data_IF_993693422713
#
_entry.id   IF_993693422713
#
_cell.length_a   1.000
_cell.length_b   1.000
_cell.length_c   1.000
_cell.angle_alpha   90.00
_cell.angle_beta   90.00
_cell.angle_gamma   90.00
#
_symmetry.space_group_name_H-M   'P 1'
#
loop_
_entity.id
_entity.type
_entity.pdbx_description
1 polymer ?
#
# COMPACT_ATOMS: atom_id res chain seq x y z
N UNK A 1 18.05 48.94 -11.78
CA UNK A 1 18.62 48.00 -12.20
C UNK A 1 18.10 46.62 -11.56
N UNK A 2 17.38 45.23 -11.82
CA UNK A 2 17.20 44.07 -11.28
C UNK A 2 15.62 43.99 -11.14
N UNK A 3 15.21 43.26 -12.17
CA UNK A 3 13.75 43.05 -11.87
C UNK A 3 14.50 41.40 -11.68
N UNK A 4 14.21 40.74 -10.72
CA UNK A 4 14.17 39.14 -9.67
C UNK A 4 12.57 38.42 -10.82
N UNK A 5 13.17 37.97 -12.04
CA UNK A 5 12.35 37.40 -12.50
C UNK A 5 12.27 36.30 -11.77
N UNK A 6 11.06 36.01 -11.02
CA UNK A 6 10.29 34.74 -10.43
C UNK A 6 10.13 33.76 -11.19
N UNK A 7 11.06 32.74 -11.65
CA UNK A 7 11.08 31.71 -12.68
C UNK A 7 10.04 30.97 -12.15
N UNK A 8 8.76 30.92 -13.08
CA UNK A 8 7.77 29.97 -12.84
C UNK A 8 8.03 28.65 -13.50
N UNK A 9 7.99 28.07 -12.13
CA UNK A 9 8.82 26.50 -12.20
C UNK A 9 7.19 26.11 -13.03
N UNK A 10 7.55 26.03 -14.32
CA UNK A 10 6.61 24.77 -15.48
C UNK A 10 6.62 23.61 -14.77
N UNK A 11 5.31 23.42 -13.87
CA UNK A 11 4.61 22.09 -13.51
C UNK A 11 4.48 21.57 -14.65
N UNK A 12 5.20 20.06 -14.73
CA UNK A 12 4.79 19.12 -15.31
C UNK A 12 3.36 18.10 -15.51
N UNK A 13 2.79 17.74 -16.17
CA UNK A 13 1.53 17.61 -15.74
C UNK A 13 1.88 15.63 -15.30
N UNK A 14 1.24 15.13 -13.89
CA UNK A 14 1.46 14.25 -13.63
C UNK A 14 1.87 12.53 -14.60
N UNK A 15 2.68 11.78 -14.00
CA UNK A 15 3.18 10.61 -14.93
C UNK A 15 1.74 9.81 -15.85
N UNK A 16 0.71 9.43 -14.32
CA UNK A 16 -0.05 8.54 -14.83
C UNK A 16 -1.27 9.46 -14.52
N UNK A 17 -3.16 9.16 -15.06
CA UNK A 17 -4.32 9.60 -14.81
C UNK A 17 -4.50 9.28 -13.44
N UNK A 18 -4.42 7.64 -13.25
CA UNK A 18 -5.39 7.12 -12.47
C UNK A 18 -4.44 6.65 -10.85
N UNK A 19 -4.70 6.07 -9.96
CA UNK A 19 -3.66 5.53 -9.31
C UNK A 19 -2.80 4.32 -9.33
N UNK A 20 -1.99 4.43 -8.74
CA UNK A 20 -0.58 3.33 -9.24
C UNK A 20 -1.63 1.44 -8.72
N UNK A 21 -2.38 1.59 -8.22
CA UNK A 21 -3.37 0.36 -8.27
C UNK A 21 -4.57 -0.03 -9.09
N UNK A 22 -4.48 0.67 -10.80
CA UNK A 22 -5.28 1.02 -11.77
C UNK A 22 -4.73 0.90 -12.40
N UNK A 23 -2.98 1.26 -12.87
CA UNK A 23 -2.32 0.72 -14.09
C UNK A 23 -1.75 -0.48 -14.64
N UNK A 24 -1.52 -0.50 -16.07
CA UNK A 24 -0.94 -1.68 -16.21
C UNK A 24 0.49 -2.54 -16.26
N UNK A 25 0.75 -1.61 -15.13
CA UNK A 25 2.40 -1.76 -14.99
C UNK A 25 2.16 -3.02 -13.32
N UNK A 26 2.57 -4.16 -13.99
CA UNK A 26 2.58 -5.35 -12.33
C UNK A 26 4.16 -4.99 -12.17
N UNK A 27 3.69 -4.03 -11.02
CA UNK A 27 4.81 -3.58 -10.16
C UNK A 27 5.51 -4.58 -9.63
N UNK A 28 4.70 -5.68 -8.62
CA UNK A 28 4.80 -6.55 -7.90
C UNK A 28 4.71 -7.60 -8.06
N UNK A 29 5.11 -8.90 -8.80
CA UNK A 29 4.84 -10.04 -9.85
C UNK A 29 4.48 -11.07 -8.43
N UNK A 30 3.51 -11.76 -8.88
CA UNK A 30 2.60 -12.93 -8.31
C UNK A 30 4.20 -14.01 -7.88
N UNK A 31 4.91 -13.97 -9.34
CA UNK A 31 6.59 -14.84 -9.07
C UNK A 31 7.78 -14.26 -7.87
N UNK A 32 7.43 -12.49 -7.35
CA UNK A 32 8.48 -12.65 -7.27
C UNK A 32 8.33 -13.11 -5.29
N UNK A 33 10.14 -12.90 -4.87
CA UNK A 33 10.32 -14.01 -3.96
C UNK A 33 9.12 -13.95 -2.57
N UNK A 34 9.19 -14.04 -2.21
CA UNK A 34 8.21 -13.70 -0.63
C UNK A 34 8.70 -14.65 0.60
N UNK A 35 8.54 -13.88 1.81
CA UNK A 35 8.93 -14.23 2.85
C UNK A 35 7.61 -15.25 3.99
N UNK A 36 6.76 -15.44 2.94
CA UNK A 36 5.76 -16.20 3.99
C UNK A 36 6.50 -17.88 4.05
N UNK A 37 5.82 -18.33 5.62
CA UNK A 37 6.18 -19.68 5.61
C UNK A 37 5.05 -20.71 6.03
N UNK A 38 4.31 -20.34 6.92
CA UNK A 38 2.74 -21.04 7.10
C UNK A 38 1.90 -19.94 7.25
N UNK A 39 0.54 -20.72 8.06
CA UNK A 39 -0.55 -19.67 8.05
C UNK A 39 -1.31 -20.57 9.30
N UNK A 40 -1.71 -20.17 10.32
CA UNK A 40 -2.21 -20.77 11.41
C UNK A 40 -3.69 -20.40 11.80
N UNK A 41 -4.17 -21.19 12.08
CA UNK A 41 -5.52 -20.53 12.79
C UNK A 41 -5.80 -20.55 13.85
N UNK A 42 -6.11 -19.57 14.68
CA UNK A 42 -6.53 -18.91 16.30
C UNK A 42 -7.39 -19.33 17.25
N UNK A 43 -8.75 -19.56 15.95
CA UNK A 43 -9.96 -19.52 16.33
C UNK A 43 -10.53 -18.48 15.83
N UNK A 44 -11.85 -18.44 16.45
CA UNK A 44 -12.73 -17.21 16.48
C UNK A 44 -12.83 -16.20 17.92
N UNK A 45 -12.36 -15.07 17.59
CA UNK A 45 -12.38 -14.12 18.93
C UNK A 45 -13.29 -12.85 18.53
N UNK A 46 -13.81 -12.11 19.43
CA UNK A 46 -13.81 -10.59 19.47
C UNK A 46 -12.66 -9.67 19.00
N UNK A 47 -13.14 -9.00 17.52
CA UNK A 47 -11.86 -8.04 17.40
C UNK A 47 -12.75 -6.98 16.48
N UNK A 48 -12.20 -5.16 16.86
CA UNK A 48 -12.21 -4.43 16.64
C UNK A 48 -12.07 -4.96 14.70
N UNK A 49 -13.25 -4.19 14.07
CA UNK A 49 -13.13 -4.31 12.48
C UNK A 49 -13.84 -3.50 11.43
N UNK A 50 -13.04 -2.10 11.63
CA UNK A 50 -13.73 -1.05 11.17
C UNK A 50 -13.83 -1.47 9.54
N UNK A 51 -15.00 -0.99 9.22
CA UNK A 51 -15.13 -0.73 7.72
C UNK A 51 -15.51 0.59 7.25
N UNK A 52 -15.56 0.21 5.85
CA UNK A 52 -15.97 1.46 5.13
C UNK A 52 -17.29 1.83 4.54
N UNK A 53 -18.52 1.32 5.19
CA UNK A 53 -19.35 1.43 5.64
C UNK A 53 -19.83 1.87 7.35
N UNK A 54 -20.70 3.29 7.32
CA UNK A 54 -21.00 3.96 8.19
C UNK A 54 -21.90 2.73 9.21
N UNK A 55 -22.60 2.11 8.78
CA UNK A 55 -23.41 1.00 9.66
C UNK A 55 -23.00 0.14 9.75
N UNK A 56 -21.72 -0.73 9.61
CA UNK A 56 -20.74 -1.69 9.60
C UNK A 56 -20.30 -1.42 11.41
N UNK A 57 -20.82 -2.46 12.03
CA UNK A 57 -20.32 -2.19 13.53
C UNK A 57 -18.93 -2.78 13.48
N UNK A 58 -18.34 -1.58 14.58
CA UNK A 58 -17.05 -1.54 15.02
C UNK A 58 -16.11 -2.76 15.20
N UNK A 59 -17.60 -3.56 15.96
CA UNK A 59 -16.85 -4.80 16.93
C UNK A 59 -17.29 -6.00 16.02
N UNK A 60 -16.47 -7.21 15.57
CA UNK A 60 -17.15 -8.40 15.40
C UNK A 60 -16.57 -9.34 16.32
N UNK A 61 -18.01 -10.38 17.28
CA UNK A 61 -17.53 -11.36 18.17
C UNK A 61 -17.22 -12.41 17.24
N UNK A 62 -17.26 -12.85 16.44
CA UNK A 62 -17.16 -14.16 16.00
C UNK A 62 -15.94 -14.26 14.84
N UNK A 63 -14.83 -13.40 15.07
CA UNK A 63 -13.70 -13.05 13.50
C UNK A 63 -13.16 -14.17 13.85
N UNK A 64 -12.98 -14.72 12.32
CA UNK A 64 -11.44 -16.15 12.20
C UNK A 64 -10.56 -15.10 12.29
N UNK A 65 -9.38 -15.94 13.05
CA UNK A 65 -8.39 -14.89 13.31
C UNK A 65 -7.18 -16.49 12.42
N UNK A 66 -6.11 -15.50 11.81
CA UNK A 66 -5.00 -16.28 11.24
C UNK A 66 -3.87 -15.64 11.23
N UNK A 67 -2.64 -16.36 11.83
CA UNK A 67 -1.41 -15.87 12.19
C UNK A 67 -0.64 -16.80 10.60
N UNK A 68 -0.45 -15.42 10.28
CA UNK A 68 0.52 -15.48 8.96
C UNK A 68 2.28 -15.22 9.44
N UNK A 69 2.93 -16.29 9.28
CA UNK A 69 4.65 -15.99 10.02
C UNK A 69 5.40 -16.08 8.82
N UNK A 70 6.35 -15.40 8.91
CA UNK A 70 7.39 -15.20 7.67
C UNK A 70 8.88 -15.20 8.30
N UNK A 71 9.74 -15.22 7.32
CA UNK A 71 10.85 -15.93 7.58
C UNK A 71 11.97 -14.82 8.38
N UNK A 72 11.39 -13.57 8.38
CA UNK A 72 12.13 -12.73 9.26
C UNK A 72 11.48 -12.65 10.86
N UNK A 73 11.21 -13.78 11.28
CA UNK A 73 10.41 -14.29 12.87
C UNK A 73 9.12 -13.49 12.89
N UNK A 74 9.07 -12.33 12.07
CA UNK A 74 7.55 -11.31 12.18
C UNK A 74 6.53 -12.48 11.80
N UNK A 75 5.15 -12.29 12.71
CA UNK A 75 3.67 -12.84 12.27
C UNK A 75 3.03 -11.77 12.17
N UNK A 76 1.97 -11.49 11.05
CA UNK A 76 1.21 -10.66 11.32
C UNK A 76 -0.13 -11.25 11.44
N UNK A 77 -1.40 -10.96 12.17
CA UNK A 77 -2.74 -11.78 11.85
C UNK A 77 -3.19 -10.86 11.01
N UNK A 78 -4.25 -11.96 10.47
CA UNK A 78 -5.08 -11.78 9.56
C UNK A 78 -6.81 -11.91 10.13
N UNK A 79 -7.77 -10.97 10.14
CA UNK A 79 -8.83 -11.06 11.17
C UNK A 79 -10.13 -11.00 9.27
N UNK A 80 -10.74 -11.99 9.77
CA UNK A 80 -11.54 -12.33 8.75
C UNK A 80 -13.06 -12.35 9.29
N UNK A 81 -13.95 -11.25 8.62
CA UNK A 81 -15.15 -10.83 9.45
C UNK A 81 -16.11 -12.52 9.47
N UNK A 82 -16.90 -12.22 10.96
CA UNK A 82 -17.98 -13.43 11.24
C UNK A 82 -18.76 -13.50 9.37
N UNK A 83 -19.31 -12.38 9.02
CA UNK A 83 -19.79 -12.96 7.94
C UNK A 83 -19.58 -13.77 6.39
N UNK A 84 -18.34 -14.22 6.54
CA UNK A 84 -17.46 -15.34 6.04
C UNK A 84 -18.14 -16.58 6.03
N UNK A 85 -18.85 -16.41 7.36
CA UNK A 85 -19.66 -17.63 7.99
C UNK A 85 -19.35 -19.19 8.48
N UNK A 86 -17.92 -19.55 7.32
CA UNK A 86 -17.52 -20.87 8.05
C UNK A 86 -15.64 -20.47 8.25
N UNK A 87 -14.98 -21.00 8.71
CA UNK A 87 -13.65 -20.96 8.68
C UNK A 87 -12.40 -21.67 7.42
N UNK A 88 -13.48 -21.88 6.20
CA UNK A 88 -13.13 -22.54 5.03
C UNK A 88 -12.73 -21.63 3.98
N UNK A 89 -13.99 -20.68 4.18
CA UNK A 89 -14.19 -19.26 3.40
C UNK A 89 -13.75 -18.34 3.81
N UNK A 90 -13.46 -18.34 5.08
CA UNK A 90 -12.21 -16.87 5.79
C UNK A 90 -10.95 -17.72 5.48
N UNK A 91 -10.52 -18.69 5.64
CA UNK A 91 -9.09 -19.48 5.10
C UNK A 91 -8.89 -18.93 4.07
N UNK A 92 -9.60 -19.09 2.61
CA UNK A 92 -9.16 -19.12 1.42
C UNK A 92 -9.04 -17.54 0.81
N UNK A 93 -9.52 -16.23 1.50
CA UNK A 93 -9.20 -15.44 1.58
C UNK A 93 -7.95 -14.65 2.53
N UNK A 94 -7.75 -15.84 3.99
CA UNK A 94 -6.55 -15.48 4.09
C UNK A 94 -5.29 -15.63 3.37
N UNK A 95 -5.50 -17.27 2.99
CA UNK A 95 -4.09 -17.74 1.81
C UNK A 95 -4.24 -16.91 0.55
N UNK A 96 -5.01 -15.91 0.00
CA UNK A 96 -4.65 -14.98 -1.00
C UNK A 96 -4.06 -13.93 -0.72
N UNK A 97 -3.74 -13.45 0.98
CA UNK A 97 -3.04 -12.09 1.33
C UNK A 97 -1.67 -13.21 1.52
N UNK A 98 -1.24 -14.18 2.28
CA UNK A 98 -0.20 -14.58 2.76
C UNK A 98 1.27 -14.60 2.11
N UNK A 99 1.68 -14.57 0.78
CA UNK A 99 2.07 -14.65 0.13
C UNK A 99 2.26 -12.80 0.05
N UNK A 100 1.37 -12.39 -0.41
CA UNK A 100 1.58 -10.48 -0.83
C UNK A 100 2.06 -10.05 0.48
N UNK A 101 1.45 -10.27 1.48
CA UNK A 101 2.19 -9.82 2.37
C UNK A 101 4.30 -10.22 2.94
N UNK A 102 4.24 -11.26 2.63
CA UNK A 102 5.37 -11.99 2.20
C UNK A 102 6.30 -10.86 1.21
N UNK A 103 5.93 -10.46 0.30
CA UNK A 103 6.70 -9.91 -0.72
C UNK A 103 6.60 -8.33 -0.09
N UNK A 104 6.26 -8.12 1.10
CA UNK A 104 6.34 -6.79 1.56
C UNK A 104 8.17 -6.57 2.20
N UNK A 105 8.92 -5.35 2.03
CA UNK A 105 10.15 -5.61 2.97
C UNK A 105 9.77 -5.18 3.91
N UNK A 106 10.15 -6.07 5.01
CA UNK A 106 10.76 -6.79 6.23
C UNK A 106 10.45 -5.46 7.26
N UNK A 107 10.77 -4.54 7.32
CA UNK A 107 10.31 -3.19 7.56
C UNK A 107 9.10 -2.31 7.79
N UNK A 108 8.38 -2.77 6.55
CA UNK A 108 7.08 -2.60 6.11
C UNK A 108 5.73 -3.56 7.09
N UNK A 109 6.28 -4.87 7.10
CA UNK A 109 5.50 -5.48 7.06
C UNK A 109 5.24 -5.66 8.89
N UNK A 110 6.96 -5.20 9.48
CA UNK A 110 7.18 -4.76 10.59
C UNK A 110 5.95 -3.74 11.37
N UNK A 111 5.85 -2.99 10.81
CA UNK A 111 4.14 -1.98 11.27
C UNK A 111 2.85 -2.70 11.59
N UNK A 112 2.87 -3.58 10.74
CA UNK A 112 1.68 -4.01 10.66
C UNK A 112 1.22 -4.55 11.92
N UNK A 113 0.20 -4.33 12.77
CA UNK A 113 -0.74 -5.09 13.83
C UNK A 113 -1.03 -5.59 13.44
N UNK A 114 -2.36 -6.09 12.39
CA UNK A 114 -2.39 -7.10 11.59
C UNK A 114 -3.25 -6.47 10.21
N UNK A 115 -4.53 -7.38 9.90
CA UNK A 115 -5.05 -7.33 8.70
C UNK A 115 -6.48 -7.17 9.02
N UNK A 116 -7.61 -6.14 8.26
CA UNK A 116 -8.57 -6.60 8.28
C UNK A 116 -9.29 -7.13 6.57
N UNK A 117 -10.40 -7.99 6.80
CA UNK A 117 -10.61 -8.82 5.72
C UNK A 117 -12.62 -8.92 5.97
N UNK A 118 -12.86 -7.71 5.75
CA UNK A 118 -14.42 -8.03 5.44
C UNK A 118 -15.28 -9.09 3.94
N UNK A 119 -16.56 -9.16 3.52
CA UNK A 119 -16.84 -9.74 2.65
C UNK A 119 -17.73 -8.27 2.06
N UNK A 120 -17.61 -8.50 0.64
CA UNK A 120 -18.20 -7.03 -0.38
C UNK A 120 -17.11 -6.45 -1.49
N UNK A 121 -17.46 -5.84 -1.74
CA UNK A 121 -16.96 -4.79 -3.13
C UNK A 121 -16.61 -3.08 -2.79
N UNK A 122 -15.88 -2.58 -1.36
CA UNK A 122 -15.34 -1.58 -0.96
C UNK A 122 -14.32 -1.61 -1.17
N UNK A 123 -13.72 -0.39 -1.42
CA UNK A 123 -12.47 0.09 -1.65
C UNK A 123 -11.21 -0.02 -0.37
N UNK A 124 -10.36 -0.43 -0.47
CA UNK A 124 -9.48 -0.87 0.98
C UNK A 124 -8.85 0.57 1.57
N UNK A 125 -8.62 0.37 2.92
CA UNK A 125 -7.79 1.93 3.37
C UNK A 125 -7.35 1.66 4.25
N UNK A 126 -6.20 2.38 4.75
CA UNK A 126 -5.48 2.02 5.90
C UNK A 126 -6.15 2.86 7.16
N UNK A 127 -5.21 2.53 8.50
CA UNK A 127 -5.82 3.16 9.58
C UNK A 127 -4.16 3.23 10.32
N UNK A 128 -3.08 4.12 9.93
CA UNK A 128 -2.04 4.67 10.34
C UNK A 128 -1.38 4.31 11.68
N UNK A 129 -2.20 4.36 12.64
CA UNK A 129 -2.22 4.77 14.54
C UNK A 129 -1.82 3.57 14.35
N UNK A 130 -3.50 2.57 14.14
CA UNK A 130 -3.82 1.50 14.16
C UNK A 130 -2.78 0.32 13.57
N UNK A 131 -2.12 0.76 12.98
CA UNK A 131 -1.18 -0.25 12.41
C UNK A 131 -1.39 -1.26 11.57
N UNK A 132 -2.72 -1.29 10.78
CA UNK A 132 -3.57 -2.11 9.94
C UNK A 132 -4.33 -1.58 8.72
N UNK A 133 -4.34 -2.14 7.85
CA UNK A 133 -5.40 -2.00 6.62
C UNK A 133 -6.31 -2.76 6.80
N UNK A 134 -7.59 -2.22 5.39
CA UNK A 134 -8.44 -3.27 5.74
C UNK A 134 -8.94 -3.29 3.85
N UNK A 135 -9.13 -4.79 3.64
CA UNK A 135 -9.43 -5.48 2.45
C UNK A 135 -11.07 -5.97 2.35
N UNK A 136 -11.63 -6.19 0.57
CA UNK A 136 -12.82 -6.38 1.02
C UNK A 136 -12.61 -8.07 -0.24
N UNK A 137 -13.64 -8.89 0.42
CA UNK A 137 -13.23 -10.27 -0.48
C UNK A 137 -13.51 -9.99 -2.01
N UNK A 138 -14.73 -9.04 -2.63
CA UNK A 138 -15.05 -9.11 -3.92
C UNK A 138 -13.86 -7.89 -4.55
N UNK A 139 -13.56 -7.12 -3.75
CA UNK A 139 -12.54 -6.13 -4.53
C UNK A 139 -11.09 -6.60 -4.59
N UNK A 140 -11.04 -7.67 -3.67
CA UNK A 140 -9.41 -8.39 -3.68
C UNK A 140 -9.84 -9.65 -4.98
N UNK A 141 -10.83 -10.37 -5.26
CA UNK A 141 -11.05 -11.01 -6.59
C UNK A 141 -10.82 -10.60 -8.06
N UNK A 142 -10.97 -8.87 -7.92
CA UNK A 142 -11.15 -8.04 -8.95
C UNK A 142 -9.73 -7.65 -9.02
N UNK A 143 -8.98 -7.38 -7.91
CA UNK A 143 -7.30 -6.87 -7.83
C UNK A 143 -6.79 -8.25 -8.30
N UNK A 144 -6.75 -9.39 -7.75
CA UNK A 144 -6.16 -10.40 -8.54
C UNK A 144 -6.21 -10.42 -9.90
N UNK A 145 -7.83 -10.46 -10.04
CA UNK A 145 -7.61 -10.64 -12.09
C UNK A 145 -6.88 -9.45 -12.61
N UNK A 146 -6.72 -8.61 -12.11
CA UNK A 146 -6.31 -7.38 -12.75
C UNK A 146 -4.86 -7.31 -12.34
N UNK A 147 -4.43 -8.22 -11.70
CA UNK A 147 -2.63 -8.09 -10.97
C UNK A 147 -2.24 -6.63 -10.41
N UNK A 148 -3.25 -6.59 -9.35
CA UNK A 148 -3.29 -5.04 -8.85
C UNK A 148 -2.73 -5.35 -6.99
N UNK A 149 -3.35 -6.70 -7.17
CA UNK A 149 -3.77 -7.05 -5.41
C UNK A 149 -2.31 -7.03 -4.93
N UNK A 150 -0.97 -7.16 -4.78
CA UNK A 150 0.26 -6.99 -4.68
C UNK A 150 0.15 -5.24 -4.58
N UNK A 151 0.45 -4.42 -5.33
CA UNK A 151 0.10 -3.19 -5.25
C UNK A 151 -0.28 -2.77 -4.29
N UNK A 152 -1.74 -3.19 -3.94
CA UNK A 152 -2.87 -2.66 -2.82
C UNK A 152 -2.30 -3.25 -1.86
N UNK A 153 -1.44 -4.12 -1.33
CA UNK A 153 -1.36 -4.35 -0.25
C UNK A 153 0.14 -3.57 -0.15
N UNK A 154 1.07 -3.43 -0.57
CA UNK A 154 1.92 -2.89 -0.91
C UNK A 154 1.92 -1.03 -0.50
N UNK A 155 0.63 -0.71 -1.22
CA UNK A 155 0.06 0.96 -1.36
C UNK A 155 -0.53 1.29 0.54
N UNK A 156 -1.39 0.06 0.95
CA UNK A 156 -1.87 0.58 1.92
C UNK A 156 -0.94 0.33 2.97
N UNK A 157 0.03 -0.83 2.94
CA UNK A 157 1.00 -0.92 4.16
C UNK A 157 1.90 0.60 3.98
N UNK A 158 1.97 1.35 2.87
CA UNK A 158 2.72 2.14 3.04
C UNK A 158 2.32 3.34 3.74
N UNK A 159 0.75 4.00 3.27
CA UNK A 159 0.09 4.66 4.79
C UNK A 159 0.46 4.14 5.97
N UNK A 160 0.59 3.06 6.52
CA UNK A 160 0.52 2.23 7.79
C UNK A 160 1.94 3.04 8.25
N UNK A 161 2.92 2.12 7.08
CA UNK A 161 4.62 2.49 7.61
C UNK A 161 4.86 3.98 7.40
N UNK A 162 4.38 4.78 6.61
CA UNK A 162 5.10 6.22 6.19
C UNK A 162 4.29 7.33 6.91
N UNK A 163 2.91 7.63 6.72
CA UNK A 163 1.64 8.61 6.96
C UNK A 163 2.04 9.33 8.23
N UNK A 164 1.75 8.35 9.68
CA UNK A 164 1.77 9.67 10.79
C UNK A 164 3.45 9.83 10.61
N UNK A 165 4.56 9.60 10.12
CA UNK A 165 5.73 10.29 10.54
C UNK A 165 6.12 11.14 9.30
N UNK A 166 5.43 11.04 8.47
CA UNK A 166 6.53 11.61 7.26
C UNK A 166 4.85 12.54 5.98
N UNK A 167 4.16 11.87 5.89
CA UNK A 167 2.91 12.27 4.77
C UNK A 167 2.76 14.05 4.73
N UNK A 168 2.55 14.33 6.64
CA UNK A 168 2.34 15.68 6.75
C UNK A 168 3.27 16.71 7.31
N UNK A 169 4.50 15.70 7.65
CA UNK A 169 5.82 16.48 7.36
C UNK A 169 6.64 18.02 6.83
N UNK A 170 7.27 18.37 7.53
CA UNK A 170 7.52 19.68 6.91
C UNK A 170 8.65 18.97 5.66
N UNK A 171 9.19 18.34 5.82
CA UNK A 171 10.31 17.62 4.81
C UNK A 171 9.65 17.08 3.88
N UNK A 172 8.85 16.57 3.99
CA UNK A 172 7.59 15.76 2.97
C UNK A 172 7.72 16.97 2.07
N UNK A 173 6.70 17.82 2.15
CA UNK A 173 5.90 18.82 2.20
C UNK A 173 7.24 19.85 1.10
N UNK A 174 8.22 20.21 1.64
CA UNK A 174 9.81 20.63 1.03
C UNK A 174 10.05 20.01 -0.20
N UNK A 175 9.77 18.60 -0.08
CA UNK A 175 10.47 17.79 -1.25
C UNK A 175 8.95 17.97 -2.55
N UNK A 176 8.10 17.89 -1.84
CA UNK A 176 6.87 17.78 -3.13
C UNK A 176 7.13 19.31 -3.69
N UNK A 177 6.99 20.26 -2.84
CA UNK A 177 7.28 21.99 -3.53
C UNK A 177 8.35 21.92 -4.50
N UNK A 178 9.66 21.27 -4.15
CA UNK A 178 10.85 20.83 -4.80
C UNK A 178 11.00 20.44 -5.94
N UNK A 179 9.97 19.79 -6.43
CA UNK A 179 10.19 18.73 -7.06
C UNK A 179 8.66 19.09 -7.79
N UNK A 180 9.03 18.80 -9.64
CA UNK A 180 8.53 19.30 -10.83
C UNK A 180 7.31 19.02 -10.98
N UNK A 181 6.22 17.93 -10.63
CA UNK A 181 4.92 16.80 -10.90
C UNK A 181 4.76 15.93 -9.76
N UNK A 182 3.79 15.61 -9.84
CA UNK A 182 3.02 14.38 -9.45
C UNK A 182 3.61 12.93 -10.13
N UNK A 183 3.54 12.14 -9.19
CA UNK A 183 3.50 10.82 -10.47
C UNK A 183 2.18 10.17 -11.15
N UNK A 184 1.17 10.00 -9.83
CA UNK A 184 -0.33 9.87 -10.40
C UNK A 184 -1.08 11.44 -10.23
N UNK A 185 -1.99 11.64 -10.73
CA UNK A 185 -3.39 12.53 -10.84
C UNK A 185 -3.67 11.91 -9.16
N UNK A 186 -4.08 10.67 -8.62
CA UNK A 186 -4.27 10.90 -7.47
C UNK A 186 -3.70 11.12 -6.27
N UNK A 187 -1.87 11.44 -6.50
CA UNK A 187 -1.36 11.54 -5.89
C UNK A 187 -1.10 13.25 -5.80
N UNK A 188 -1.56 13.85 -6.46
CA UNK A 188 -1.80 15.44 -6.85
C UNK A 188 -2.89 15.88 -6.36
N UNK A 189 -3.78 15.27 -6.42
CA UNK A 189 -5.25 15.39 -5.68
C UNK A 189 -5.44 15.50 -4.27
N UNK A 190 -4.59 14.61 -3.12
CA UNK A 190 -4.63 14.13 -2.43
C UNK A 190 -2.75 14.16 -1.90
N UNK A 191 -2.09 15.34 -2.03
CA UNK A 191 -0.55 15.14 -1.73
C UNK A 191 -0.40 15.14 -0.43
N UNK A 192 -1.40 14.93 1.17
CA UNK A 192 -0.73 14.78 1.92
C UNK A 192 -1.14 13.56 2.57
N UNK A 193 -1.94 12.91 1.36
CA UNK A 193 -2.49 11.74 1.92
C UNK A 193 -1.48 10.38 1.08
N UNK A 194 -1.49 10.66 -0.19
CA UNK A 194 -1.52 9.06 -1.57
C UNK A 194 0.11 9.58 -2.27
N UNK A 195 0.53 10.97 -1.92
CA UNK A 195 1.94 10.92 -2.58
C UNK A 195 2.80 10.08 -1.93
N UNK A 196 2.93 9.64 -0.78
CA UNK A 196 3.56 8.58 -0.58
C UNK A 196 3.86 7.43 -0.84
N UNK A 197 1.93 7.11 -0.80
CA UNK A 197 2.15 5.19 -0.66
C UNK A 197 2.15 5.44 -2.88
N UNK A 198 1.68 6.20 -3.62
CA UNK A 198 1.70 6.31 -4.88
C UNK A 198 3.77 6.83 -5.35
N UNK A 199 3.96 7.22 -4.48
CA UNK A 199 5.91 7.06 -5.32
C UNK A 199 6.72 6.32 -4.48
N UNK A 200 6.08 5.74 -3.72
CA UNK A 200 6.94 4.21 -2.94
C UNK A 200 6.81 3.19 -3.53
N UNK A 201 5.68 2.79 -4.41
CA UNK A 201 5.65 1.63 -5.13
C UNK A 201 6.69 1.48 -6.43
N UNK A 202 6.89 3.06 -7.02
CA UNK A 202 7.84 3.49 -8.28
C UNK A 202 9.19 3.30 -7.66
N UNK A 203 9.52 3.77 -6.31
CA UNK A 203 10.87 4.12 -5.55
C UNK A 203 11.38 2.21 -5.33
N UNK A 204 10.55 1.46 -4.49
CA UNK A 204 11.04 -0.02 -4.14
C UNK A 204 11.03 -0.75 -5.59
N UNK A 205 9.98 -0.68 -6.75
CA UNK A 205 10.08 -1.31 -7.53
C UNK A 205 11.41 -1.05 -8.37
N UNK A 206 11.69 -0.02 -8.77
CA UNK A 206 13.55 0.67 -9.54
C UNK A 206 14.56 -0.31 -8.76
N UNK A 207 14.25 -0.31 -6.78
CA UNK A 207 15.32 -0.35 -6.51
C UNK A 207 15.49 -1.94 -6.31
N UNK A 208 14.50 -3.24 -6.42
CA UNK A 208 14.30 -4.27 -5.71
C UNK A 208 14.67 -4.90 -7.05
N UNK A 209 13.51 -4.25 -8.30
CA UNK A 209 13.54 -5.43 -9.72
C UNK A 209 13.98 -3.88 -10.86
N UNK A 210 15.16 -3.90 -10.54
CA UNK A 210 15.75 -2.74 -12.04
C UNK A 210 15.47 -3.13 -13.00
N UNK A 211 14.62 -2.46 -13.90
CA UNK A 211 14.10 -2.91 -15.20
C UNK A 211 12.55 -3.56 -15.36
N UNK A 212 11.93 -3.15 -14.51
CA UNK A 212 10.63 -3.50 -14.57
C UNK A 212 9.91 -2.95 -14.89
N UNK A 213 10.03 -0.94 -14.40
CA UNK A 213 9.63 -0.25 -15.29
C UNK A 213 10.31 -0.38 -16.85
N UNK A 214 10.13 1.14 -17.99
CA UNK A 214 10.02 1.15 -18.72
C UNK A 214 11.50 2.48 -18.21
N UNK A 215 12.98 2.49 -19.44
CA UNK A 215 13.91 3.11 -19.04
C UNK A 215 12.88 4.74 -19.44
N UNK A 216 12.23 5.02 -20.01
CA UNK A 216 11.56 6.54 -19.85
C UNK A 216 10.83 6.44 -18.93
N UNK A 217 9.79 5.37 -17.95
CA UNK A 217 9.39 5.94 -16.32
C UNK A 217 10.59 6.30 -16.04
N UNK A 218 11.75 5.35 -15.50
CA UNK A 218 12.45 5.57 -14.54
C UNK A 218 13.33 6.91 -14.82
N UNK A 219 13.66 7.48 -15.87
CA UNK A 219 14.15 8.77 -16.07
C UNK A 219 13.20 9.77 -16.11
N UNK A 220 12.01 9.51 -16.63
CA UNK A 220 11.08 10.77 -15.84
C UNK A 220 10.78 10.77 -14.39
N UNK A 221 11.20 9.63 -13.28
CA UNK A 221 11.09 10.03 -12.22
C UNK A 221 12.01 10.78 -11.40
N UNK A 222 13.11 10.27 -11.87
CA UNK A 222 14.54 10.69 -11.65
C UNK A 222 14.54 12.04 -11.73
N UNK A 223 14.22 12.95 -13.31
CA UNK A 223 14.37 14.41 -13.38
C UNK A 223 12.91 15.32 -12.73
N UNK A 224 11.82 14.18 -12.42
CA UNK A 224 10.46 15.43 -12.58
C UNK A 224 10.74 15.24 -10.80
N UNK A 225 10.81 13.90 -10.28
CA UNK A 225 10.92 13.79 -8.60
C UNK A 225 12.38 13.21 -8.13
N UNK A 226 12.82 13.84 -7.92
CA UNK A 226 14.13 13.47 -7.29
C UNK A 226 14.34 13.46 -6.02
N UNK A 227 13.85 14.56 -5.17
CA UNK A 227 14.02 14.66 -3.82
C UNK A 227 12.61 13.71 -3.06
N UNK A 228 11.44 13.93 -3.73
CA UNK A 228 10.58 12.31 -3.06
C UNK A 228 11.58 10.49 -3.14
N UNK A 229 11.97 10.51 -4.99
CA UNK A 229 12.61 9.64 -4.81
C UNK A 229 14.05 9.58 -3.95
N UNK A 230 14.82 10.69 -4.23
CA UNK A 230 15.99 10.18 -2.91
C UNK A 230 15.40 9.67 -1.11
N UNK A 231 14.33 10.42 -1.01
CA UNK A 231 13.79 10.14 0.13
C UNK A 231 13.17 8.92 0.60
N UNK A 232 12.54 8.46 -0.53
CA UNK A 232 12.23 7.41 -0.45
C UNK A 232 13.35 5.76 -0.38
N UNK A 233 14.03 6.39 -1.41
CA UNK A 233 15.38 5.42 -1.85
C UNK A 233 16.17 5.30 -0.55
N UNK A 234 16.72 6.19 0.86
CA UNK A 234 16.95 5.55 1.71
C UNK A 234 16.35 4.92 2.69
N UNK A 235 14.95 4.10 1.94
CA UNK A 235 14.24 2.93 2.69
C UNK A 235 14.62 1.63 2.27
N UNK A 236 14.50 1.66 0.83
CA UNK A 236 14.59 0.49 -0.19
C UNK A 236 16.16 0.10 -1.01
#
# INVERSE_FOLDING_TARGET
MSKVAHKIKEETKPLFRTSITATEIDFIRETDNDAFLNLKYIGQHTKEMPGGLSDEGLIDNGTYVFKAHFSNDKSVEIWLHSSFGNKKKAKAYADKLTSRLGKLPSFMRNTLNHVVIHTGDHTAFAEDVGGFFVLYSDNMDTRIRNNDLEETVFHETSHVTFDLKYAKSKMWKKNQATDKAFITEYAKSKPYQEDIAETALFVYTMKTNPNRLSKEIEQWIKINIPNRYKFLEMFF
#
